data_IF_706001505720
#
_entry.id   IF_706001505720
#
_cell.length_a   1.000
_cell.length_b   1.000
_cell.length_c   1.000
_cell.angle_alpha   90.00
_cell.angle_beta   90.00
_cell.angle_gamma   90.00
#
_symmetry.space_group_name_H-M   'P 1'
#
loop_
_entity.id
_entity.type
_entity.pdbx_description
1 polymer ?
#
# COMPACT_ATOMS: atom_id res chain seq x y z
N UNK A 1 8.35 -26.21 52.84
CA UNK A 1 8.38 -25.12 52.19
C UNK A 1 9.75 -24.78 51.03
N UNK A 2 10.19 -26.19 51.01
CA UNK A 2 11.07 -26.22 49.45
C UNK A 2 10.47 -26.45 48.11
N UNK A 3 9.21 -26.93 48.38
CA UNK A 3 8.51 -27.69 46.75
C UNK A 3 7.77 -26.33 46.22
N UNK A 4 7.83 -25.15 46.78
CA UNK A 4 6.73 -24.25 45.98
C UNK A 4 7.76 -23.49 45.37
N UNK A 5 8.94 -23.05 45.44
CA UNK A 5 10.19 -22.37 45.24
C UNK A 5 10.72 -22.80 43.81
N UNK A 6 10.41 -24.62 43.70
CA UNK A 6 10.70 -25.13 42.71
C UNK A 6 10.04 -24.52 41.28
N UNK A 7 8.65 -24.76 41.67
CA UNK A 7 7.83 -24.36 40.49
C UNK A 7 8.11 -22.86 40.06
N UNK A 8 8.01 -22.09 40.69
CA UNK A 8 8.36 -20.80 40.27
C UNK A 8 9.52 -20.70 38.85
N UNK A 9 10.50 -21.12 39.81
CA UNK A 9 11.85 -21.22 39.41
C UNK A 9 11.53 -21.69 37.61
N UNK A 10 10.65 -22.96 37.43
CA UNK A 10 10.65 -23.46 36.26
C UNK A 10 9.38 -22.66 35.34
N UNK A 11 8.46 -22.01 35.62
CA UNK A 11 7.68 -21.06 34.72
C UNK A 11 8.43 -19.46 34.32
N UNK A 12 9.65 -19.11 35.09
CA UNK A 12 10.46 -17.87 34.75
C UNK A 12 11.19 -18.05 33.51
N UNK A 13 12.05 -19.53 33.57
CA UNK A 13 12.81 -19.82 32.12
C UNK A 13 12.06 -20.18 30.83
N UNK A 14 11.04 -20.37 30.63
CA UNK A 14 10.36 -20.39 29.30
C UNK A 14 9.96 -18.89 28.53
N UNK A 15 9.93 -17.67 29.92
CA UNK A 15 9.52 -16.54 29.87
C UNK A 15 11.03 -15.98 29.04
N UNK A 16 12.14 -15.96 29.68
CA UNK A 16 13.15 -15.82 29.24
C UNK A 16 13.54 -16.24 28.08
N UNK A 17 13.67 -17.44 27.78
CA UNK A 17 13.31 -18.05 26.32
C UNK A 17 12.61 -17.61 25.43
N UNK A 18 11.17 -16.91 25.41
CA UNK A 18 10.15 -16.46 24.86
C UNK A 18 11.19 -14.79 24.43
N UNK A 19 11.40 -14.41 25.18
CA UNK A 19 12.03 -13.34 25.39
C UNK A 19 13.51 -12.90 24.44
N UNK A 20 14.14 -14.11 24.50
CA UNK A 20 15.27 -14.22 23.66
C UNK A 20 15.16 -14.29 22.21
N UNK A 21 14.22 -14.49 21.82
CA UNK A 21 13.73 -14.72 20.36
C UNK A 21 13.42 -13.22 19.54
N UNK A 22 12.94 -12.29 20.38
CA UNK A 22 12.73 -11.05 20.22
C UNK A 22 14.12 -10.12 19.55
N UNK A 23 14.22 -10.62 18.60
CA UNK A 23 15.32 -9.50 17.69
C UNK A 23 14.74 -7.81 17.14
N UNK A 24 15.52 -7.28 17.81
CA UNK A 24 15.28 -5.99 17.91
C UNK A 24 16.56 -5.51 16.47
N UNK A 25 15.19 -5.13 14.89
CA UNK A 25 16.13 -5.14 13.90
C UNK A 25 15.48 -3.56 13.84
N UNK A 26 16.88 -2.67 13.49
CA UNK A 26 16.28 -1.71 13.66
C UNK A 26 15.52 -0.80 12.08
N UNK A 27 14.93 -0.38 12.17
CA UNK A 27 13.93 0.43 11.56
C UNK A 27 14.66 1.28 9.66
N UNK A 28 14.76 0.25 9.30
CA UNK A 28 15.21 1.44 8.01
C UNK A 28 14.06 2.37 7.65
N UNK A 29 14.45 3.17 8.36
CA UNK A 29 13.56 4.40 7.46
C UNK A 29 14.38 5.44 6.59
N UNK A 30 13.75 5.39 5.39
CA UNK A 30 14.66 6.55 4.23
C UNK A 30 14.05 7.84 4.58
N UNK A 31 15.09 9.11 4.49
CA UNK A 31 14.69 10.56 5.06
C UNK A 31 13.01 11.05 4.08
N UNK A 32 12.76 9.92 2.96
CA UNK A 32 11.59 10.25 2.41
C UNK A 32 10.26 10.01 3.33
N UNK A 33 10.56 8.57 4.05
CA UNK A 33 9.20 8.13 4.95
C UNK A 33 9.31 9.28 6.03
N UNK A 34 10.45 9.65 6.88
CA UNK A 34 10.32 10.35 8.01
C UNK A 34 9.70 11.62 7.20
N UNK A 35 9.69 12.27 6.19
CA UNK A 35 9.02 13.34 5.91
C UNK A 35 7.56 13.34 5.63
N UNK A 36 7.43 11.89 4.84
CA UNK A 36 6.01 11.96 4.71
C UNK A 36 5.05 11.07 5.94
N UNK A 37 5.59 11.08 7.16
CA UNK A 37 5.29 10.78 8.41
C UNK A 37 4.45 12.25 8.98
N UNK A 38 6.28 12.81 9.00
CA UNK A 38 5.81 14.70 9.63
C UNK A 38 4.92 15.35 8.87
N UNK A 39 4.42 15.05 7.80
CA UNK A 39 3.32 15.62 7.15
C UNK A 39 1.69 15.13 7.20
N UNK A 40 2.04 13.95 7.36
CA UNK A 40 1.17 13.35 8.01
C UNK A 40 0.41 13.37 9.11
N UNK A 41 1.13 13.42 10.26
CA UNK A 41 0.97 13.86 11.95
C UNK A 41 0.58 14.94 12.07
N UNK A 42 1.00 16.09 10.95
CA UNK A 42 -0.23 17.04 11.25
C UNK A 42 -1.47 16.93 11.08
N UNK A 43 -1.97 16.11 9.96
CA UNK A 43 -3.62 15.63 9.81
C UNK A 43 -4.09 14.76 11.04
N UNK A 44 -3.55 13.70 11.19
CA UNK A 44 -3.88 12.48 12.06
C UNK A 44 -4.27 13.49 13.44
N UNK A 45 -3.48 13.89 14.01
CA UNK A 45 -3.88 14.55 15.47
C UNK A 45 -5.46 15.02 15.70
N UNK A 46 -5.78 15.71 14.49
CA UNK A 46 -7.61 15.99 14.43
C UNK A 46 -8.08 14.27 14.64
N UNK A 47 -7.74 13.78 13.86
CA UNK A 47 -8.40 12.26 13.29
C UNK A 47 -8.18 11.38 14.87
N UNK A 48 -7.52 11.49 15.11
CA UNK A 48 -7.20 10.55 16.68
C UNK A 48 -8.06 11.46 17.69
N UNK A 49 -8.34 12.54 17.49
CA UNK A 49 -9.22 13.11 18.53
C UNK A 49 -10.72 12.60 18.80
N UNK A 50 -10.87 12.58 17.05
CA UNK A 50 -12.60 11.67 16.87
C UNK A 50 -12.44 10.59 16.71
N UNK A 51 -11.55 9.67 16.88
CA UNK A 51 -11.35 8.22 16.86
C UNK A 51 -11.77 8.19 18.50
N UNK A 52 -10.45 8.90 19.20
CA UNK A 52 -10.68 8.75 20.71
C UNK A 52 -11.85 9.26 21.75
N UNK A 53 -12.41 10.32 21.01
CA UNK A 53 -14.02 10.66 21.53
C UNK A 53 -14.87 9.40 20.90
N UNK A 54 -15.10 9.16 19.77
CA UNK A 54 -16.44 7.73 19.59
C UNK A 54 -15.56 6.43 20.48
N UNK A 55 -14.30 6.09 20.59
CA UNK A 55 -14.27 4.93 21.74
C UNK A 55 -14.53 5.12 22.68
N UNK A 56 -13.75 6.10 23.16
CA UNK A 56 -14.81 6.65 24.98
C UNK A 56 -16.27 6.96 24.89
N UNK A 57 -16.80 7.25 24.06
CA UNK A 57 -18.34 7.10 23.90
C UNK A 57 -18.95 5.60 23.56
N UNK A 58 -18.45 4.74 22.77
CA UNK A 58 -18.89 2.79 23.13
C UNK A 58 -16.93 2.13 23.20
N UNK A 59 -17.16 1.89 24.59
CA UNK A 59 -16.36 0.74 25.01
C UNK A 59 -16.89 -0.18 24.54
N UNK A 60 -16.50 -1.23 23.38
CA UNK A 60 -16.76 -2.01 23.20
C UNK A 60 -15.49 -2.88 22.60
N UNK A 61 -14.46 -3.26 24.19
CA UNK A 61 -13.41 -4.46 23.83
C UNK A 61 -14.50 -5.79 23.87
N UNK A 62 -15.22 -5.52 22.25
CA UNK A 62 -15.71 -7.81 22.52
C UNK A 62 -14.70 -8.19 21.54
N UNK A 63 -13.96 -9.45 22.12
CA UNK A 63 -13.15 -10.40 21.36
C UNK A 63 -13.43 -10.80 20.33
N UNK A 64 -13.42 -10.01 19.22
CA UNK A 64 -13.96 -11.14 18.15
C UNK A 64 -12.89 -11.86 17.42
N UNK A 65 -13.08 -12.91 17.53
CA UNK A 65 -12.28 -14.11 16.55
C UNK A 65 -12.23 -14.00 15.06
N UNK A 66 -11.23 -12.75 15.29
CA UNK A 66 -10.53 -13.16 13.52
C UNK A 66 -9.43 -14.13 13.00
N UNK A 67 -9.88 -14.27 12.18
CA UNK A 67 -9.58 -15.56 10.98
C UNK A 67 -8.25 -15.15 10.30
N UNK A 68 -6.69 -15.25 11.49
CA UNK A 68 -5.57 -14.77 10.74
C UNK A 68 -5.22 -15.92 10.50
N UNK A 69 -4.28 -15.96 9.48
CA UNK A 69 -2.87 -16.78 8.79
C UNK A 69 -1.78 -16.48 9.45
N UNK A 70 -1.66 -18.01 9.97
CA UNK A 70 -0.29 -18.00 10.76
C UNK A 70 1.19 -18.50 10.05
N UNK A 71 1.80 -17.14 10.06
CA UNK A 71 2.89 -17.22 9.41
C UNK A 71 4.07 -17.50 10.01
N UNK A 72 3.75 -17.91 11.61
CA UNK A 72 4.94 -18.26 12.72
C UNK A 72 6.04 -19.73 12.02
N UNK A 73 5.34 -20.37 11.45
CA UNK A 73 6.34 -21.64 10.65
C UNK A 73 6.60 -21.37 9.09
N UNK A 74 6.33 -19.92 8.86
CA UNK A 74 6.98 -19.62 7.27
C UNK A 74 8.44 -19.48 7.72
N UNK A 75 9.38 -20.11 6.57
CA UNK A 75 10.85 -19.51 6.66
C UNK A 75 10.83 -18.30 5.68
N UNK A 76 10.96 -17.26 5.96
CA UNK A 76 10.47 -15.24 5.63
C UNK A 76 12.21 -15.92 4.55
N UNK A 77 11.85 -15.63 3.07
CA UNK A 77 12.95 -15.50 2.13
C UNK A 77 13.97 -14.55 2.92
N UNK A 78 15.43 -14.63 2.52
CA UNK A 78 16.26 -13.57 2.94
C UNK A 78 16.79 -13.01 2.17
N UNK A 79 17.10 -13.41 0.88
CA UNK A 79 17.91 -12.59 -0.28
C UNK A 79 16.60 -12.27 -1.50
N UNK A 80 16.93 -11.67 -2.70
CA UNK A 80 16.31 -11.88 -3.50
C UNK A 80 16.51 -12.85 -4.48
N UNK A 81 17.26 -13.56 -4.39
CA UNK A 81 17.84 -14.91 -4.70
C UNK A 81 17.35 -16.13 -4.67
N UNK A 82 16.36 -15.75 -3.57
CA UNK A 82 15.01 -17.46 -3.00
C UNK A 82 14.30 -16.88 -4.25
N UNK A 83 14.05 -15.82 -5.50
CA UNK A 83 13.13 -15.87 -6.15
C UNK A 83 13.42 -15.76 -7.59
N UNK A 84 12.90 -16.18 -8.54
CA UNK A 84 12.56 -15.96 -9.77
C UNK A 84 12.19 -14.65 -10.23
N UNK A 85 13.25 -13.97 -10.39
CA UNK A 85 13.13 -12.60 -11.28
C UNK A 85 12.83 -12.88 -12.75
N UNK A 86 11.44 -11.77 -12.46
CA UNK A 86 11.21 -11.30 -14.20
C UNK A 86 11.79 -9.93 -14.80
N UNK A 87 12.08 -9.58 -15.71
CA UNK A 87 12.13 -8.20 -16.14
C UNK A 87 10.81 -7.11 -15.61
N UNK A 88 11.52 -6.11 -14.96
CA UNK A 88 10.68 -5.35 -14.38
C UNK A 88 11.37 -3.46 -15.01
N UNK A 89 10.97 -3.11 -14.80
CA UNK A 89 10.81 -1.58 -14.20
C UNK A 89 11.22 -1.14 -13.33
N UNK A 90 12.47 -0.25 -12.63
CA UNK A 90 12.36 -0.20 -10.95
C UNK A 90 11.24 0.44 -10.97
N UNK A 91 11.23 0.22 -9.25
CA UNK A 91 9.89 0.68 -8.38
C UNK A 91 9.45 1.82 -7.95
N UNK A 92 8.26 2.87 -9.01
CA UNK A 92 7.90 3.73 -8.74
C UNK A 92 6.90 4.13 -7.29
N UNK A 93 7.32 5.10 -6.83
CA UNK A 93 6.32 5.52 -5.67
C UNK A 93 4.91 6.06 -6.35
N UNK A 94 3.62 5.50 -5.35
CA UNK A 94 2.66 6.49 -5.94
C UNK A 94 2.09 7.37 -5.39
N UNK A 95 3.24 7.52 -3.79
CA UNK A 95 3.43 8.54 -2.65
C UNK A 95 1.68 8.69 -2.78
N UNK A 96 1.26 9.75 -2.03
CA UNK A 96 0.07 10.56 -1.88
C UNK A 96 -1.19 10.21 -2.65
N UNK A 97 -1.67 9.32 -3.35
CA UNK A 97 -2.43 8.80 -3.79
C UNK A 97 -3.13 7.70 -3.23
N UNK A 98 -4.14 7.21 -4.19
CA UNK A 98 -5.07 6.05 -4.32
C UNK A 98 -4.95 4.92 -5.42
N UNK A 99 -3.91 5.27 -6.21
CA UNK A 99 -3.57 4.82 -7.86
C UNK A 99 -2.99 3.75 -7.96
N UNK A 100 -2.81 2.89 -6.49
CA UNK A 100 -1.73 1.51 -6.41
C UNK A 100 -2.41 0.33 -7.56
N UNK A 101 -3.79 0.32 -7.89
CA UNK A 101 -4.57 -0.64 -8.79
C UNK A 101 -3.85 -0.03 -10.21
N UNK A 102 -3.70 1.27 -11.08
CA UNK A 102 -3.07 1.88 -12.08
C UNK A 102 -1.42 0.93 -11.91
N UNK A 103 -0.58 1.93 -10.63
CA UNK A 103 0.85 1.20 -11.28
C UNK A 103 1.15 0.04 -10.67
N UNK A 104 0.46 -0.97 -10.05
CA UNK A 104 0.69 -2.66 -9.98
C UNK A 104 0.62 -3.39 -11.56
N UNK A 105 -0.98 -3.17 -12.00
CA UNK A 105 -1.39 -3.63 -13.19
C UNK A 105 -0.19 -2.72 -14.57
N UNK A 106 -0.21 -2.07 -14.60
CA UNK A 106 0.66 -1.39 -15.69
C UNK A 106 2.10 -1.76 -15.33
N UNK A 107 2.95 -1.59 -14.29
CA UNK A 107 4.03 -2.47 -13.80
C UNK A 107 4.25 -4.19 -14.27
N UNK A 108 2.90 -4.94 -14.35
CA UNK A 108 2.41 -6.22 -14.63
C UNK A 108 2.76 -6.43 -16.73
N UNK A 109 2.23 -4.98 -16.88
CA UNK A 109 1.77 -5.25 -18.20
C UNK A 109 2.96 -4.88 -19.02
N UNK A 110 4.05 -4.01 -18.25
CA UNK A 110 5.12 -3.49 -18.93
C UNK A 110 6.25 -5.09 -19.25
N UNK A 111 6.02 -5.85 -18.23
CA UNK A 111 6.87 -7.34 -17.68
C UNK A 111 6.41 -7.96 -19.21
N UNK A 112 4.71 -7.85 -19.14
CA UNK A 112 4.23 -8.70 -20.37
C UNK A 112 4.71 -8.31 -21.41
N UNK A 113 4.48 -7.29 -21.77
CA UNK A 113 4.90 -6.53 -22.89
C UNK A 113 6.32 -6.86 -23.77
N UNK A 114 7.39 -6.88 -22.64
CA UNK A 114 8.51 -7.26 -22.71
C UNK A 114 8.80 -8.69 -23.09
N UNK A 115 8.27 -9.64 -21.95
CA UNK A 115 8.17 -10.98 -22.32
C UNK A 115 7.64 -11.30 -23.24
N UNK A 116 6.74 -11.09 -23.91
CA UNK A 116 5.62 -11.54 -25.24
C UNK A 116 6.88 -11.07 -26.09
N UNK A 117 7.09 -9.81 -26.67
CA UNK A 117 7.26 -8.87 -28.23
C UNK A 117 8.57 -8.24 -27.70
N UNK A 118 9.05 -8.38 -26.49
CA UNK A 118 10.34 -7.95 -26.76
C UNK A 118 10.51 -6.32 -26.63
N UNK A 119 9.15 -5.68 -26.52
CA UNK A 119 9.52 -4.24 -26.13
C UNK A 119 9.35 -3.96 -24.72
N UNK A 120 10.58 -2.99 -24.70
CA UNK A 120 10.58 -2.15 -23.19
C UNK A 120 10.28 -1.15 -23.14
N UNK A 121 9.00 -0.61 -23.19
CA UNK A 121 8.84 0.70 -22.65
C UNK A 121 8.24 0.98 -21.34
N UNK A 122 8.44 1.81 -20.71
CA UNK A 122 8.00 2.83 -19.34
C UNK A 122 6.79 3.16 -19.72
N UNK A 123 5.28 2.71 -19.76
CA UNK A 123 3.95 3.61 -19.85
C UNK A 123 3.50 4.44 -18.77
N UNK A 124 3.19 5.50 -18.95
CA UNK A 124 2.98 6.72 -17.80
C UNK A 124 1.61 5.79 -17.03
N UNK A 125 1.54 5.70 -16.04
CA UNK A 125 0.90 5.45 -15.07
C UNK A 125 -0.36 6.36 -15.02
N UNK A 126 -0.19 7.75 -14.52
CA UNK A 126 -0.82 9.07 -14.72
C UNK A 126 -1.99 9.23 -15.91
N UNK A 127 -1.14 8.91 -17.00
CA UNK A 127 -2.38 9.10 -18.14
C UNK A 127 -3.12 8.18 -18.29
N UNK A 128 -3.91 7.01 -17.87
CA UNK A 128 -4.36 6.15 -17.26
C UNK A 128 -5.41 6.53 -16.28
N UNK A 129 -4.67 7.19 -15.06
CA UNK A 129 -4.99 7.28 -13.65
C UNK A 129 -5.97 8.61 -14.35
N UNK A 130 -5.48 9.35 -15.24
CA UNK A 130 -6.48 10.82 -15.64
C UNK A 130 -7.32 10.67 -16.70
N UNK A 131 -7.33 9.48 -17.58
CA UNK A 131 -8.70 9.21 -18.43
C UNK A 131 -9.81 8.30 -17.46
N UNK A 132 -9.33 7.46 -16.77
CA UNK A 132 -10.38 6.91 -15.21
C UNK A 132 -11.15 7.83 -15.05
N UNK A 133 -10.34 8.98 -14.13
CA UNK A 133 -11.30 10.07 -12.87
C UNK A 133 -11.99 10.73 -13.83
N UNK A 134 -11.45 11.40 -15.41
CA UNK A 134 -12.61 11.58 -16.17
C UNK A 134 -13.62 10.69 -16.61
N UNK A 135 -13.95 9.40 -16.74
CA UNK A 135 -14.98 8.64 -16.94
C UNK A 135 -15.66 8.18 -15.52
N UNK A 136 -15.27 8.45 -14.64
CA UNK A 136 -15.83 8.37 -13.22
C UNK A 136 -16.37 9.48 -13.05
N UNK A 137 -15.96 10.76 -13.35
CA UNK A 137 -16.73 11.79 -13.24
C UNK A 137 -17.77 12.18 -14.18
N UNK A 138 -17.65 11.53 -15.55
CA UNK A 138 -19.08 11.44 -16.39
C UNK A 138 -20.07 10.49 -15.47
N UNK A 139 -19.62 9.10 -15.27
CA UNK A 139 -20.54 8.65 -14.46
C UNK A 139 -21.20 9.12 -13.33
N UNK A 140 -20.25 9.48 -12.72
CA UNK A 140 -21.11 10.49 -11.62
C UNK A 140 -22.27 11.36 -11.54
N UNK A 141 -22.12 12.06 -12.75
CA UNK A 141 -22.95 12.74 -13.38
C UNK A 141 -24.09 12.20 -14.05
N UNK A 142 -23.61 11.16 -14.67
CA UNK A 142 -24.89 10.55 -15.57
C UNK A 142 -25.89 9.84 -14.53
N UNK A 143 -25.13 9.65 -13.52
CA UNK A 143 -25.95 8.37 -11.58
C UNK A 143 -25.96 9.28 -11.55
N UNK A 144 -26.61 11.45 -11.68
CA UNK A 144 -27.06 11.73 -10.65
C UNK A 144 -26.21 11.57 -9.16
N UNK A 145 -25.02 11.23 -9.05
CA UNK A 145 -24.36 11.60 -7.74
C UNK A 145 -24.12 10.15 -6.99
N UNK A 146 -25.27 8.88 -7.23
CA UNK A 146 -25.29 7.55 -7.01
C UNK A 146 -24.32 6.85 -7.63
N UNK A 147 -22.94 7.26 -7.51
CA UNK A 147 -22.01 6.51 -8.11
C UNK A 147 -20.30 6.84 -7.15
N UNK A 148 -20.36 6.00 -7.16
CA UNK A 148 -18.58 6.73 -6.27
C UNK A 148 -17.84 7.16 -6.59
N UNK A 149 -17.35 8.42 -6.49
CA UNK A 149 -16.13 8.82 -7.46
C UNK A 149 -15.09 9.10 -6.15
N UNK A 150 -14.20 7.81 -5.91
CA UNK A 150 -13.27 8.11 -5.04
C UNK A 150 -11.79 7.98 -6.31
N UNK A 151 -10.70 7.92 -5.70
CA UNK A 151 -9.54 7.66 -6.48
C UNK A 151 -9.04 6.09 -6.94
N UNK A 152 -9.69 5.28 -6.05
CA UNK A 152 -9.31 3.84 -6.40
C UNK A 152 -10.01 3.33 -7.79
N UNK A 153 -9.66 2.31 -7.79
CA UNK A 153 -10.33 1.21 -9.15
C UNK A 153 -9.99 -0.18 -9.10
N UNK A 154 -10.32 -1.05 -10.35
CA UNK A 154 -9.62 -2.15 -10.34
C UNK A 154 -8.91 -2.06 -11.16
N UNK A 155 -7.56 -3.07 -10.77
CA UNK A 155 -6.88 -3.67 -12.74
C UNK A 155 -7.36 -3.70 -13.91
N UNK A 156 -8.58 -4.21 -13.86
CA UNK A 156 -8.92 -4.03 -14.96
C UNK A 156 -9.42 -2.90 -15.87
N UNK A 157 -10.06 -1.76 -15.03
CA UNK A 157 -9.57 -0.38 -15.41
C UNK A 157 -9.09 0.00 -16.51
N UNK A 158 -8.12 0.14 -15.62
CA UNK A 158 -6.33 0.16 -16.79
C UNK A 158 -6.44 -0.54 -18.38
N UNK A 159 -7.16 -2.14 -18.35
CA UNK A 159 -7.43 -2.67 -19.69
C UNK A 159 -8.28 -1.98 -20.28
N UNK A 160 -9.52 -1.14 -19.50
CA UNK A 160 -10.48 -0.83 -20.40
C UNK A 160 -10.19 0.84 -20.76
N UNK A 161 -9.34 1.74 -19.81
CA UNK A 161 -8.81 2.88 -20.34
C UNK A 161 -8.03 2.49 -21.22
N UNK A 162 -7.14 1.98 -21.44
CA UNK A 162 -6.10 1.66 -22.45
C UNK A 162 -6.31 1.65 -23.73
N UNK A 163 -7.91 0.88 -23.60
CA UNK A 163 -8.60 0.02 -24.90
C UNK A 163 -9.21 1.11 -25.60
N UNK A 164 -9.81 2.15 -24.52
CA UNK A 164 -10.17 3.27 -25.17
C UNK A 164 -9.18 4.53 -25.52
N UNK A 165 -8.58 5.00 -24.83
CA UNK A 165 -7.75 6.06 -25.39
C UNK A 165 -6.04 5.67 -25.38
N UNK A 166 -5.49 4.74 -25.83
CA UNK A 166 -4.34 4.28 -25.97
C UNK A 166 -3.39 4.30 -23.95
N UNK A 167 -2.37 4.10 -24.81
CA UNK A 167 -1.49 4.16 -23.20
C UNK A 167 -0.03 5.08 -24.10
N UNK A 168 0.16 6.13 -23.29
CA UNK A 168 1.43 6.67 -23.78
C UNK A 168 3.05 6.15 -22.94
N UNK A 169 3.90 6.31 -23.41
CA UNK A 169 5.24 6.31 -22.56
C UNK A 169 5.11 7.71 -21.58
N UNK A 170 5.95 7.73 -20.33
CA UNK A 170 5.96 8.32 -19.23
C UNK A 170 6.32 9.30 -19.25
N UNK A 171 7.42 9.30 -20.41
CA UNK A 171 8.27 11.13 -20.70
C UNK A 171 7.12 11.75 -21.59
N UNK A 172 6.24 11.05 -22.08
CA UNK A 172 4.74 12.13 -23.08
C UNK A 172 3.89 12.83 -21.91
N UNK A 173 3.75 12.13 -20.69
CA UNK A 173 2.33 11.95 -20.03
C UNK A 173 3.38 11.73 -18.65
N UNK A 174 4.21 12.50 -18.01
CA UNK A 174 4.25 12.28 -16.44
C UNK A 174 3.48 12.46 -15.47
N UNK A 175 2.03 13.47 -15.28
CA UNK A 175 1.30 13.80 -14.39
C UNK A 175 1.67 14.02 -13.51
N UNK A 176 3.20 15.07 -13.23
CA UNK A 176 3.98 15.64 -12.09
C UNK A 176 3.45 17.23 -12.24
N UNK A 177 2.41 17.54 -11.32
CA UNK A 177 2.45 19.31 -11.07
C UNK A 177 3.15 20.05 -10.05
N UNK A 178 4.32 20.28 -10.74
CA UNK A 178 5.01 21.29 -9.65
C UNK A 178 6.78 20.51 -9.03
N UNK A 179 5.66 19.34 -8.49
CA UNK A 179 6.92 18.49 -7.71
C UNK A 179 7.23 17.19 -8.25
N UNK A 180 8.19 16.89 -8.36
CA UNK A 180 8.34 15.16 -7.91
C UNK A 180 7.58 13.83 -7.61
N UNK A 181 6.52 14.51 -6.83
CA UNK A 181 6.03 13.60 -6.05
C UNK A 181 4.44 13.59 -6.73
N UNK A 182 3.55 12.50 -6.30
CA UNK A 182 2.17 12.76 -6.52
C UNK A 182 1.45 12.89 -5.37
N UNK A 183 0.58 13.82 -5.50
CA UNK A 183 0.24 14.21 -4.60
C UNK A 183 -1.76 14.52 -5.11
N UNK A 184 -2.93 13.62 -4.80
CA UNK A 184 -4.04 13.84 -5.39
C UNK A 184 -4.50 14.70 -4.47
N UNK A 185 -4.22 15.26 -3.06
CA UNK A 185 -5.25 15.81 -2.40
C UNK A 185 -4.85 17.02 -2.94
N UNK A 186 -3.50 17.61 -3.34
CA UNK A 186 -3.90 18.99 -4.50
C UNK A 186 -4.55 19.20 -5.36
N UNK A 187 -5.54 17.84 -5.92
CA UNK A 187 -6.69 17.98 -6.90
C UNK A 187 -7.96 18.56 -6.21
N UNK A 188 -8.59 18.08 -4.99
CA UNK A 188 -9.26 17.98 -4.08
C UNK A 188 -9.76 19.64 -3.96
#
# INVERSE_FOLDING_TARGET
MKKVYGILIAMAIPAILFAQQAKYVPEKRTGIIEELIRNADSAQAVEDSITSAIRAQNPEDSEYKVIRFDIGKLKRPTSLDDFKTQFHFPPLGQYRTGTCWCFSATSFLETEAARQSGCKVKLSEMYTVYHEYLEKARHFVRSRGNYWNGEGSESEAVLLIMKEYGAVPEGIYSGHFKEPRYDHHKMS
#
